data_IF_141498871201
#
_entry.id   IF_141498871201
#
_cell.length_a   1.000
_cell.length_b   1.000
_cell.length_c   1.000
_cell.angle_alpha   90.00
_cell.angle_beta   90.00
_cell.angle_gamma   90.00
#
_symmetry.space_group_name_H-M   'P 1'
#
loop_
_entity.id
_entity.type
_entity.pdbx_description
1 polymer ?
#
# COMPACT_ATOMS: atom_id res chain seq x y z
N UNK A 1 -19.72 8.30 14.58
CA UNK A 1 -18.92 9.24 13.59
C UNK A 1 -16.99 8.72 13.89
N UNK A 2 -16.36 8.25 12.84
CA UNK A 2 -15.28 7.92 12.89
C UNK A 2 -14.06 9.66 12.60
N UNK A 3 -13.47 9.63 13.58
CA UNK A 3 -12.57 10.83 13.46
C UNK A 3 -11.17 11.28 12.81
N UNK A 4 -10.97 10.10 11.39
CA UNK A 4 -9.35 10.21 11.75
C UNK A 4 -9.75 8.82 9.79
N UNK A 5 -8.82 9.23 9.10
CA UNK A 5 -8.62 7.77 7.90
C UNK A 5 -7.19 7.74 8.14
N UNK A 6 -7.11 6.44 7.85
CA UNK A 6 -5.27 5.90 7.99
C UNK A 6 -5.60 5.08 5.93
N UNK A 7 -5.07 5.37 5.57
CA UNK A 7 -4.70 4.87 3.71
C UNK A 7 -3.32 4.28 3.95
N UNK A 8 -3.34 3.08 3.48
CA UNK A 8 -2.10 2.56 2.93
C UNK A 8 -2.40 3.24 1.17
N UNK A 9 -0.75 2.73 1.03
CA UNK A 9 -0.37 3.68 -0.65
C UNK A 9 -0.66 2.88 -1.80
N UNK A 10 0.15 2.03 -1.96
CA UNK A 10 0.03 1.26 -3.56
C UNK A 10 -0.95 -0.10 -3.81
N UNK A 11 -1.39 -0.08 -4.21
CA UNK A 11 -2.69 -0.86 -4.69
C UNK A 11 -4.03 -0.35 -3.74
N UNK A 12 -3.88 0.83 -3.05
CA UNK A 12 -4.90 1.14 -2.35
C UNK A 12 -5.35 2.89 -2.73
N UNK A 13 -4.40 3.64 -2.72
CA UNK A 13 -4.48 4.89 -3.56
C UNK A 13 -4.35 5.37 -4.99
N UNK A 14 -3.05 4.58 -5.67
CA UNK A 14 -3.33 4.25 -7.18
C UNK A 14 -2.82 2.98 -7.34
N UNK A 15 -3.14 2.24 -8.30
CA UNK A 15 -2.93 0.73 -9.02
C UNK A 15 -1.63 1.00 -9.75
N UNK A 16 -0.68 0.44 -8.70
CA UNK A 16 0.86 -0.05 -9.53
C UNK A 16 1.25 -1.54 -9.71
N UNK A 17 0.12 -2.31 -9.77
CA UNK A 17 0.53 -3.58 -9.44
C UNK A 17 1.24 -4.61 -10.90
N UNK A 18 1.10 -3.76 -11.94
CA UNK A 18 1.74 -4.28 -13.30
C UNK A 18 2.97 -3.57 -13.11
N UNK A 19 3.00 -1.87 -13.08
CA UNK A 19 4.36 -1.29 -12.69
C UNK A 19 5.50 -2.16 -11.58
N UNK A 20 4.99 -2.68 -10.06
CA UNK A 20 5.90 -3.79 -9.73
C UNK A 20 6.03 -4.92 -9.96
N UNK A 21 5.31 -5.20 -10.83
CA UNK A 21 5.10 -6.91 -11.67
C UNK A 21 6.71 -6.80 -12.85
N UNK A 22 6.66 -5.74 -13.75
CA UNK A 22 6.99 -5.18 -14.71
C UNK A 22 8.79 -5.15 -14.31
N UNK A 23 8.86 -4.53 -12.97
CA UNK A 23 10.49 -4.10 -12.47
C UNK A 23 10.49 -5.42 -11.58
N UNK A 24 9.89 -6.16 -11.32
CA UNK A 24 10.33 -7.11 -10.74
C UNK A 24 10.75 -8.46 -11.89
N UNK A 25 9.60 -8.50 -12.95
CA UNK A 25 10.58 -9.24 -13.91
C UNK A 25 11.28 -8.81 -14.80
N UNK A 26 12.04 -7.87 -15.11
CA UNK A 26 13.01 -6.94 -15.83
C UNK A 26 14.43 -7.46 -14.50
N UNK A 27 14.49 -7.48 -12.95
CA UNK A 27 15.20 -8.32 -12.27
C UNK A 27 15.75 -9.40 -12.04
N UNK A 28 14.48 -10.15 -12.37
CA UNK A 28 14.80 -11.79 -12.15
C UNK A 28 15.31 -12.34 -13.81
N UNK A 29 15.30 -11.59 -14.75
CA UNK A 29 15.64 -11.87 -15.83
C UNK A 29 17.10 -11.37 -16.04
N UNK A 30 17.59 -10.06 -15.85
CA UNK A 30 18.72 -9.99 -15.38
C UNK A 30 19.78 -11.08 -14.70
N UNK A 31 19.20 -11.03 -13.40
CA UNK A 31 20.01 -12.44 -12.48
C UNK A 31 19.68 -13.46 -12.90
N UNK A 32 18.79 -14.08 -12.98
CA UNK A 32 18.62 -15.61 -13.61
C UNK A 32 18.06 -16.31 -14.63
N UNK A 33 18.21 -15.08 -15.86
CA UNK A 33 17.59 -15.06 -17.35
C UNK A 33 16.67 -15.93 -17.91
N UNK A 34 16.03 -16.04 -16.99
CA UNK A 34 14.25 -16.20 -17.05
C UNK A 34 13.19 -15.09 -16.80
N UNK A 35 11.71 -14.99 -17.52
CA UNK A 35 10.91 -14.23 -16.81
C UNK A 35 10.36 -14.58 -15.70
N UNK A 36 9.78 -13.66 -14.93
CA UNK A 36 9.14 -14.26 -13.56
C UNK A 36 7.25 -14.06 -14.03
N UNK A 37 6.83 -15.45 -14.49
CA UNK A 37 5.37 -15.23 -14.46
C UNK A 37 4.74 -14.67 -13.72
N UNK A 38 3.34 -13.68 -14.07
CA UNK A 38 2.49 -12.92 -13.58
C UNK A 38 2.01 -13.97 -12.00
N UNK A 39 1.59 -15.58 -12.49
CA UNK A 39 1.01 -16.06 -11.25
C UNK A 39 1.77 -16.35 -10.35
N UNK A 40 3.21 -16.43 -10.45
CA UNK A 40 4.39 -16.58 -9.42
C UNK A 40 4.78 -15.50 -8.64
N UNK A 41 4.56 -14.11 -9.73
CA UNK A 41 4.47 -12.79 -9.16
C UNK A 41 3.04 -12.49 -8.03
N UNK A 42 2.38 -12.95 -8.11
CA UNK A 42 1.45 -12.34 -7.53
C UNK A 42 0.96 -13.48 -5.86
N UNK A 43 1.36 -14.87 -6.24
CA UNK A 43 1.65 -15.67 -5.58
C UNK A 43 2.94 -15.64 -4.33
N UNK A 44 3.51 -15.15 -5.24
CA UNK A 44 5.18 -15.65 -4.26
C UNK A 44 5.56 -14.11 -3.45
N UNK A 45 5.52 -13.04 -4.20
CA UNK A 45 6.54 -11.98 -4.87
C UNK A 45 5.69 -10.69 -4.05
N UNK A 46 4.07 -10.62 -4.36
CA UNK A 46 3.36 -9.22 -4.54
C UNK A 46 3.09 -9.50 -2.61
N UNK A 47 3.40 -8.51 -2.30
CA UNK A 47 2.80 -8.23 -0.71
C UNK A 47 3.82 -8.86 0.69
N UNK A 48 4.62 -9.24 -0.20
CA UNK A 48 5.24 -10.05 0.77
C UNK A 48 6.71 -8.96 1.63
N UNK A 49 7.63 -8.62 2.45
CA UNK A 49 8.71 -7.91 3.38
C UNK A 49 10.08 -8.51 2.24
N UNK A 50 10.80 -7.57 2.15
CA UNK A 50 11.88 -7.71 1.24
C UNK A 50 12.97 -9.08 2.22
N UNK A 51 12.77 -9.02 2.93
CA UNK A 51 13.87 -10.42 3.91
C UNK A 51 13.20 -11.89 2.87
N UNK A 52 11.63 -12.04 3.29
CA UNK A 52 10.92 -13.15 2.49
C UNK A 52 10.91 -13.52 1.00
N UNK A 53 11.29 -11.91 0.31
CA UNK A 53 11.22 -12.43 -1.29
C UNK A 53 12.63 -12.85 -1.21
N UNK A 54 13.88 -11.89 -0.90
CA UNK A 54 14.76 -12.80 -0.49
C UNK A 54 15.46 -14.34 -0.70
N UNK A 55 14.07 -14.62 0.78
CA UNK A 55 14.41 -15.80 0.70
C UNK A 55 13.72 -16.84 -0.38
N UNK A 56 12.71 -16.45 -1.13
CA UNK A 56 11.88 -17.20 -1.85
C UNK A 56 13.31 -17.35 -2.94
N UNK A 57 13.83 -16.42 -3.73
CA UNK A 57 14.45 -16.19 -4.74
C UNK A 57 15.85 -16.98 -4.44
N UNK A 58 16.61 -17.14 -3.41
CA UNK A 58 17.42 -18.11 -2.70
C UNK A 58 16.89 -19.38 -2.90
N UNK A 59 15.50 -19.73 -2.64
CA UNK A 59 15.42 -20.99 -2.41
C UNK A 59 15.33 -21.99 -3.48
N UNK A 60 14.54 -20.74 -4.28
CA UNK A 60 14.69 -21.05 -5.79
C UNK A 60 15.79 -21.07 -7.02
N UNK A 61 16.59 -20.35 -6.62
CA UNK A 61 17.90 -20.50 -7.33
C UNK A 61 19.49 -20.57 -6.62
N UNK A 62 19.29 -22.20 -6.00
CA UNK A 62 20.15 -21.90 -4.86
C UNK A 62 21.95 -22.01 -4.87
N UNK A 63 22.35 -22.24 -6.15
CA UNK A 63 23.92 -21.93 -6.96
C UNK A 63 23.99 -20.35 -6.88
N UNK A 64 22.75 -19.37 -6.78
CA UNK A 64 23.02 -17.80 -6.99
C UNK A 64 23.09 -17.30 -5.47
N UNK A 65 23.72 -16.60 -5.02
CA UNK A 65 23.65 -15.54 -3.74
C UNK A 65 22.66 -14.60 -3.95
N UNK A 66 21.47 -14.86 -3.66
CA UNK A 66 20.39 -13.89 -3.40
C UNK A 66 20.42 -13.28 -2.12
N UNK A 67 20.61 -12.05 -2.27
CA UNK A 67 20.45 -10.57 -0.84
C UNK A 67 19.06 -10.25 -0.75
N UNK A 68 19.12 -9.00 0.17
CA UNK A 68 17.84 -8.91 -0.12
C UNK A 68 18.68 -7.44 -0.56
N UNK A 69 19.42 -7.13 -1.49
CA UNK A 69 19.93 -6.10 -2.18
C UNK A 69 18.86 -6.52 -3.35
N UNK A 70 18.73 -7.26 -4.15
CA UNK A 70 17.73 -7.46 -5.12
C UNK A 70 16.45 -6.57 -5.24
N UNK A 71 15.97 -6.61 -3.65
CA UNK A 71 14.67 -5.81 -3.60
C UNK A 71 15.10 -4.23 -3.64
N UNK A 72 16.26 -3.81 -3.42
CA UNK A 72 16.53 -2.69 -3.39
C UNK A 72 17.18 -2.06 -4.95
N UNK A 73 17.39 -2.72 -5.57
CA UNK A 73 17.65 -3.03 -7.14
C UNK A 73 16.10 -2.78 -8.06
N UNK A 74 14.90 -4.00 -7.68
CA UNK A 74 14.32 -3.39 -7.68
C UNK A 74 13.27 -2.47 -7.97
N UNK A 75 13.21 -1.91 -6.43
CA UNK A 75 12.88 -0.79 -6.23
C UNK A 75 13.12 0.66 -7.16
N UNK A 76 14.29 0.40 -7.89
CA UNK A 76 15.00 1.71 -8.31
C UNK A 76 14.68 1.41 -9.77
N UNK A 77 14.52 0.01 -10.27
CA UNK A 77 13.78 -0.24 -11.45
C UNK A 77 12.56 0.44 -11.29
N UNK A 78 11.37 0.11 -10.25
CA UNK A 78 10.62 0.66 -10.57
C UNK A 78 10.43 2.02 -10.24
N UNK A 79 10.81 2.47 -9.85
CA UNK A 79 11.45 4.03 -9.88
C UNK A 79 11.49 4.64 -11.16
N UNK A 80 12.48 3.66 -12.40
CA UNK A 80 12.80 4.35 -13.69
C UNK A 80 11.63 3.92 -14.27
N UNK A 81 10.79 2.48 -14.36
CA UNK A 81 9.50 2.84 -14.80
C UNK A 81 8.51 3.46 -14.73
N UNK A 82 8.50 4.22 -13.43
CA UNK A 82 7.06 4.96 -13.07
C UNK A 82 7.95 5.96 -13.64
N UNK A 83 8.65 6.65 -13.73
CA UNK A 83 9.07 8.03 -14.60
C UNK A 83 9.04 7.94 -15.89
N UNK A 84 9.20 6.79 -16.17
CA UNK A 84 9.33 6.63 -17.85
C UNK A 84 7.74 6.52 -18.51
N UNK A 85 6.81 6.01 -17.48
CA UNK A 85 5.31 6.14 -17.55
C UNK A 85 4.24 6.70 -16.70
N UNK A 86 4.89 8.10 -16.37
CA UNK A 86 3.67 9.21 -15.68
C UNK A 86 2.20 9.48 -16.01
N UNK A 87 1.58 8.84 -17.35
CA UNK A 87 0.55 8.56 -17.37
C UNK A 87 -0.17 7.13 -16.73
N UNK A 88 0.32 6.45 -16.12
CA UNK A 88 -0.05 4.96 -15.31
C UNK A 88 0.30 5.35 -14.02
N UNK A 89 0.92 6.47 -13.37
CA UNK A 89 1.08 7.69 -12.22
C UNK A 89 -0.30 8.10 -12.07
N UNK A 90 -0.81 7.57 -11.87
CA UNK A 90 -2.56 8.42 -11.47
C UNK A 90 -3.43 8.12 -10.27
N UNK A 91 -3.76 8.52 -9.27
CA UNK A 91 -5.01 8.85 -8.10
C UNK A 91 -5.50 7.84 -8.87
N UNK A 92 -6.53 6.72 -7.98
CA UNK A 92 -7.78 6.78 -8.36
C UNK A 92 -8.65 7.52 -8.23
N UNK A 93 -9.84 7.16 -9.11
CA UNK A 93 -11.04 7.96 -9.00
C UNK A 93 -11.47 8.60 -7.56
N UNK A 94 -11.90 9.82 -7.39
CA UNK A 94 -12.29 10.11 -6.00
C UNK A 94 -10.93 10.38 -4.98
N UNK A 95 -9.64 10.21 -5.13
CA UNK A 95 -9.01 10.53 -4.15
C UNK A 95 -8.83 12.08 -3.83
N UNK A 96 -8.25 12.38 -4.95
CA UNK A 96 -7.89 14.02 -4.42
C UNK A 96 -9.16 14.18 -3.94
N UNK A 97 -10.60 14.55 -4.55
CA UNK A 97 -11.60 14.83 -3.87
C UNK A 97 -11.89 14.52 -2.58
N UNK A 98 -11.29 13.32 -2.06
CA UNK A 98 -11.58 12.50 -0.74
C UNK A 98 -10.81 13.46 -0.03
N UNK A 99 -9.57 13.44 -0.56
CA UNK A 99 -8.74 14.90 0.46
C UNK A 99 -8.62 16.28 0.63
N UNK A 100 -9.55 16.47 -0.94
CA UNK A 100 -10.08 18.11 -0.14
C UNK A 100 -11.25 17.78 0.78
N UNK A 101 -12.08 16.85 0.00
CA UNK A 101 -12.68 17.09 1.74
C UNK A 101 -12.58 16.89 3.13
N UNK A 102 -11.65 15.89 3.08
CA UNK A 102 -10.95 15.39 4.80
C UNK A 102 -10.52 16.99 5.06
N UNK A 103 -9.84 17.34 4.62
CA UNK A 103 -9.21 18.85 4.65
C UNK A 103 -9.95 19.59 5.11
N UNK A 104 -11.10 20.19 4.39
CA UNK A 104 -12.10 21.08 4.52
C UNK A 104 -13.06 21.29 5.69
N UNK A 105 -13.23 19.24 6.00
CA UNK A 105 -13.84 19.48 7.16
C UNK A 105 -12.61 19.02 8.11
N UNK A 106 -11.67 19.62 8.53
CA UNK A 106 -10.54 19.25 9.59
C UNK A 106 -10.62 18.07 9.85
N UNK A 107 -11.15 16.89 9.05
CA UNK A 107 -11.21 15.25 9.33
C UNK A 107 -9.68 14.99 9.21
N UNK A 108 -8.80 14.40 10.17
CA UNK A 108 -7.09 14.55 10.37
C UNK A 108 -6.91 13.12 9.45
N UNK A 109 -6.09 12.78 8.89
CA UNK A 109 -6.06 11.77 8.11
C UNK A 109 -4.42 11.51 7.98
N UNK A 110 -3.56 10.53 7.28
CA UNK A 110 -2.11 9.80 7.77
C UNK A 110 -2.18 8.81 6.41
N UNK A 111 -1.04 8.56 5.72
CA UNK A 111 -1.09 7.50 4.83
C UNK A 111 0.18 6.45 5.93
N UNK A 112 0.14 5.03 5.94
CA UNK A 112 0.58 4.08 6.15
C UNK A 112 1.08 2.94 5.30
N UNK A 113 2.61 2.80 4.85
CA UNK A 113 2.55 2.16 3.99
C UNK A 113 4.10 1.49 4.29
N UNK A 114 4.51 0.09 3.73
CA UNK A 114 5.03 -0.81 3.76
C UNK A 114 6.67 -0.23 2.65
N UNK A 115 6.12 0.97 2.01
CA UNK A 115 7.27 1.46 1.60
C UNK A 115 8.01 2.10 2.04
N UNK A 116 9.90 1.97 1.67
CA UNK A 116 11.02 2.86 2.20
C UNK A 116 10.71 4.42 2.18
N UNK A 117 11.38 4.93 2.88
CA UNK A 117 11.70 6.25 2.86
C UNK A 117 12.15 7.28 0.84
N UNK A 118 12.82 5.98 0.42
CA UNK A 118 12.84 6.63 -1.20
C UNK A 118 12.19 6.56 -1.77
N UNK A 119 11.10 5.47 -1.71
CA UNK A 119 9.52 5.30 -2.49
C UNK A 119 8.97 6.79 -1.81
N UNK A 120 9.03 6.85 -0.34
CA UNK A 120 7.96 7.76 -0.11
C UNK A 120 8.09 9.18 -0.46
N UNK A 121 9.67 9.46 -0.61
CA UNK A 121 10.25 10.89 -1.31
C UNK A 121 9.38 11.33 -3.06
N UNK A 122 9.88 9.77 -3.91
CA UNK A 122 9.17 9.86 -5.03
C UNK A 122 7.80 9.67 -5.08
N UNK A 123 7.27 9.17 -4.21
CA UNK A 123 5.32 9.53 -4.24
C UNK A 123 4.95 11.29 -3.85
N UNK A 124 6.04 11.90 -2.78
CA UNK A 124 5.98 13.03 -2.33
C UNK A 124 5.98 13.66 -3.72
N UNK A 125 7.08 13.40 -4.90
CA UNK A 125 6.83 14.13 -5.86
C UNK A 125 6.42 13.82 -7.12
N UNK A 126 6.18 12.67 -7.29
CA UNK A 126 5.31 12.49 -8.63
C UNK A 126 3.61 12.66 -8.27
N UNK A 127 2.72 12.46 -6.97
CA UNK A 127 1.69 12.92 -6.98
C UNK A 127 1.79 14.02 -6.03
N UNK A 128 2.42 14.72 -6.24
CA UNK A 128 2.56 16.44 -4.78
C UNK A 128 1.84 15.87 -3.60
N UNK A 129 2.36 15.38 -2.80
CA UNK A 129 1.44 14.90 -2.04
C UNK A 129 1.43 15.80 -0.94
N UNK A 130 2.85 17.04 -1.09
CA UNK A 130 2.54 18.11 -0.05
C UNK A 130 1.17 18.75 -0.28
N UNK A 131 0.33 18.66 -1.17
CA UNK A 131 -0.98 19.71 -1.15
C UNK A 131 -1.64 19.16 0.27
N UNK A 132 -1.77 17.95 0.69
CA UNK A 132 -2.56 17.51 2.05
C UNK A 132 -1.91 16.75 2.76
N UNK A 133 -0.60 16.35 2.33
CA UNK A 133 0.35 15.84 3.78
C UNK A 133 1.70 16.33 4.10
N UNK A 134 2.00 16.44 5.12
CA UNK A 134 3.52 16.57 6.15
C UNK A 134 3.96 15.70 6.31
N UNK A 135 5.42 15.42 6.44
CA UNK A 135 6.13 14.36 6.28
C UNK A 135 5.19 13.50 7.90
N UNK A 136 4.78 13.94 9.05
CA UNK A 136 4.59 13.50 10.25
C UNK A 136 3.52 12.70 9.48
N UNK A 137 2.63 13.03 9.08
CA UNK A 137 1.64 12.21 8.19
C UNK A 137 1.43 11.07 7.76
N UNK A 138 3.20 10.66 7.45
CA UNK A 138 3.61 9.37 6.89
C UNK A 138 3.90 8.68 7.32
N UNK A 139 3.77 7.70 7.51
CA UNK A 139 4.21 6.45 8.39
C UNK A 139 4.62 5.47 7.22
N UNK A 140 6.17 5.12 6.84
CA UNK A 140 6.58 3.93 6.57
C UNK A 140 7.52 3.57 7.36
N UNK A 141 8.01 2.50 6.14
CA UNK A 141 8.91 1.32 6.67
C UNK A 141 10.60 2.16 7.02
N UNK A 142 11.01 2.82 8.38
CA UNK A 142 11.42 3.26 8.54
C UNK A 142 12.51 1.88 9.15
N UNK A 143 12.51 1.05 9.05
CA UNK A 143 13.06 -0.18 9.38
C UNK A 143 13.44 -0.09 11.33
N UNK A 144 12.34 0.72 11.68
CA UNK A 144 12.38 0.07 13.04
C UNK A 144 10.51 -0.02 13.70
N UNK A 145 9.78 -0.37 12.76
CA UNK A 145 8.37 -1.21 12.74
C UNK A 145 8.50 -2.36 12.43
N UNK A 146 7.94 -3.41 13.34
CA UNK A 146 7.29 -4.44 12.40
C UNK A 146 6.57 -4.03 10.87
N UNK A 147 6.76 -4.75 9.90
CA UNK A 147 5.95 -4.39 8.63
C UNK A 147 4.50 -5.03 9.36
N UNK A 148 3.60 -4.84 7.56
CA UNK A 148 2.53 -5.51 7.67
C UNK A 148 2.87 -6.32 7.39
N UNK A 149 2.45 -7.90 8.22
CA UNK A 149 0.61 -7.96 8.80
C UNK A 149 0.96 -7.32 10.21
N UNK A 150 2.00 -7.20 10.84
CA UNK A 150 1.80 -6.23 12.17
C UNK A 150 1.26 -5.03 12.10
N UNK A 151 1.09 -4.47 13.29
CA UNK A 151 -0.11 -3.35 13.58
C UNK A 151 0.51 -1.98 13.32
N UNK A 152 1.71 -2.08 13.63
CA UNK A 152 3.00 -1.25 13.64
C UNK A 152 2.39 0.28 13.05
N UNK A 153 2.94 0.37 11.84
CA UNK A 153 2.54 0.61 11.13
C UNK A 153 1.20 2.09 11.09
N UNK A 154 -0.03 1.35 11.33
CA UNK A 154 -1.29 1.83 11.51
C UNK A 154 -1.55 2.22 13.02
N UNK A 155 -1.04 1.66 14.05
CA UNK A 155 -0.48 2.31 15.16
C UNK A 155 -0.16 3.40 15.26
N UNK A 156 1.30 3.64 14.89
CA UNK A 156 1.60 4.63 14.92
C UNK A 156 1.41 5.80 14.01
N UNK A 157 0.71 5.39 12.89
CA UNK A 157 -0.48 6.61 12.63
C UNK A 157 -1.35 6.97 12.50
N UNK A 158 -2.22 6.27 13.44
CA UNK A 158 -3.36 6.66 14.33
C UNK A 158 -3.20 7.54 15.94
N UNK A 159 -1.62 7.31 16.31
CA UNK A 159 -0.88 8.15 17.18
C UNK A 159 -0.42 9.42 16.60
N UNK A 160 0.15 9.69 15.78
CA UNK A 160 0.51 10.70 15.10
C UNK A 160 -0.77 11.36 14.80
N UNK A 161 -2.06 11.24 14.63
CA UNK A 161 -2.97 11.35 14.17
C UNK A 161 -3.94 11.64 15.48
N UNK A 162 -3.31 11.65 16.82
CA UNK A 162 -3.30 11.70 17.82
C UNK A 162 -5.39 11.22 17.97
N UNK A 163 -5.21 9.82 17.78
CA UNK A 163 -6.23 9.02 17.81
C UNK A 163 -6.14 7.91 18.20
N UNK A 164 -7.20 7.13 18.15
CA UNK A 164 -7.22 6.06 18.77
C UNK A 164 -7.63 5.03 17.71
N UNK A 165 -6.99 3.92 17.15
CA UNK A 165 -7.34 2.70 16.07
C UNK A 165 -8.34 2.56 15.89
N UNK A 166 -9.39 2.70 16.90
CA UNK A 166 -10.76 2.33 16.77
C UNK A 166 -11.56 3.72 16.92
N UNK A 167 -11.45 4.72 16.27
CA UNK A 167 -11.85 6.13 16.07
C UNK A 167 -11.75 6.22 14.46
N UNK A 168 -10.73 5.15 13.93
CA UNK A 168 -9.77 5.27 12.47
C UNK A 168 -10.82 4.19 11.54
N UNK A 169 -11.20 4.93 10.46
CA UNK A 169 -11.09 4.07 9.33
C UNK A 169 -9.83 3.91 8.67
N UNK A 170 -9.62 2.67 8.39
CA UNK A 170 -8.24 1.99 7.65
C UNK A 170 -8.68 1.59 6.06
N UNK A 171 -8.33 2.21 5.05
CA UNK A 171 -8.22 1.89 3.86
C UNK A 171 -7.25 1.29 3.53
N UNK A 172 -7.48 0.20 3.06
CA UNK A 172 -6.22 -1.18 2.43
C UNK A 172 -6.84 -2.13 1.19
N UNK A 173 -5.71 -2.87 0.28
CA UNK A 173 -6.08 -3.36 -0.63
C UNK A 173 -5.64 -5.20 -0.47
N UNK A 174 -3.77 -5.78 -0.05
CA UNK A 174 -3.59 -6.19 0.46
C UNK A 174 -3.89 -7.61 1.76
N UNK A 175 -4.12 -8.59 1.45
CA UNK A 175 -3.89 -9.07 2.76
C UNK A 175 -3.35 -9.33 3.89
N UNK A 176 -1.57 -8.83 3.99
CA UNK A 176 -1.45 -8.91 4.54
C UNK A 176 -1.82 -7.39 5.66
N UNK A 177 -2.06 -6.53 4.71
CA UNK A 177 -2.69 -4.84 5.72
C UNK A 177 -3.81 -4.69 5.53
N UNK A 178 -4.54 -5.52 5.85
CA UNK A 178 -6.04 -5.91 6.00
C UNK A 178 -5.57 -6.82 7.93
N UNK A 179 -4.80 -7.60 7.53
CA UNK A 179 -4.75 -8.08 9.12
C UNK A 179 -3.98 -7.33 9.55
N UNK A 180 -3.24 -6.41 9.22
CA UNK A 180 -2.56 -5.33 10.58
C UNK A 180 -3.70 -4.35 10.57
N UNK A 181 -4.49 -4.19 9.78
CA UNK A 181 -5.21 -3.28 10.32
C UNK A 181 -6.93 -3.71 11.69
N UNK A 182 -6.79 -5.24 10.92
CA UNK A 182 -7.74 -5.94 12.38
C UNK A 182 -6.86 -5.97 13.32
N UNK A 183 -5.32 -6.58 13.60
CA UNK A 183 -4.65 -6.85 14.21
C UNK A 183 -4.33 -4.97 15.18
N UNK A 184 -4.64 -4.18 14.30
CA UNK A 184 -4.75 -2.65 15.34
C UNK A 184 -5.77 -2.25 15.80
N UNK A 185 -6.96 -3.12 15.34
CA UNK A 185 -8.32 -2.41 16.22
C UNK A 185 -8.81 -1.36 15.23
N UNK A 186 -8.36 -1.50 14.08
CA UNK A 186 -9.24 -0.54 13.40
C UNK A 186 -10.56 -0.11 13.54
N UNK A 187 -11.04 1.19 13.63
CA UNK A 187 -12.22 0.89 13.73
C UNK A 187 -13.72 0.92 12.38
N UNK A 188 -12.94 0.72 11.28
CA UNK A 188 -13.88 0.23 10.15
C UNK A 188 -12.56 -0.45 9.31
N UNK A 189 -12.83 -1.25 8.50
CA UNK A 189 -11.54 -1.49 7.59
C UNK A 189 -12.72 -1.70 6.17
N UNK A 190 -11.94 -0.79 5.02
CA UNK A 190 -12.57 -0.70 4.02
C UNK A 190 -11.75 -1.46 2.90
N UNK A 191 -11.61 -2.26 2.36
CA UNK A 191 -11.15 -2.78 1.81
C UNK A 191 -11.10 -2.44 0.04
N UNK A 192 -9.95 -2.48 -0.61
CA UNK A 192 -10.19 -1.73 -1.89
C UNK A 192 -9.73 -3.79 -3.03
N UNK A 193 -10.96 -3.30 -3.75
CA UNK A 193 -10.66 -4.43 -4.96
C UNK A 193 -10.89 -3.92 -6.64
N UNK A 194 -10.63 -4.57 -7.46
CA UNK A 194 -10.73 -4.15 -9.04
C UNK A 194 -11.62 -6.10 -9.14
N UNK A 195 -10.78 -6.99 -8.95
CA UNK A 195 -11.10 -7.99 -9.67
C UNK A 195 -12.27 -9.00 -8.80
N UNK A 196 -13.34 -9.14 -9.47
CA UNK A 196 -14.88 -9.61 -9.28
C UNK A 196 -14.47 -10.72 -8.16
N UNK A 197 -13.41 -11.87 -8.21
CA UNK A 197 -13.16 -13.22 -7.29
C UNK A 197 -12.42 -12.25 -5.95
N UNK A 198 -11.50 -11.12 -5.77
CA UNK A 198 -10.74 -10.76 -4.63
C UNK A 198 -12.01 -9.90 -3.76
N UNK A 199 -13.10 -9.23 -5.11
CA UNK A 199 -14.17 -8.30 -4.38
C UNK A 199 -15.15 -9.46 -3.31
N UNK A 200 -15.51 -10.55 -3.73
CA UNK A 200 -16.35 -11.68 -3.48
C UNK A 200 -16.01 -12.27 -2.51
N UNK A 201 -14.54 -12.57 -2.62
CA UNK A 201 -12.95 -13.16 -1.46
C UNK A 201 -13.73 -11.88 0.27
N UNK A 202 -13.41 -10.81 -0.12
CA UNK A 202 -13.16 -9.31 0.62
C UNK A 202 -14.58 -9.69 1.53
N UNK A 203 -15.42 -9.36 0.42
CA UNK A 203 -16.97 -9.01 0.92
C UNK A 203 -17.59 -9.78 1.79
N UNK A 204 -17.30 -11.73 1.32
CA UNK A 204 -17.81 -12.90 2.48
C UNK A 204 -16.90 -12.21 3.79
N UNK A 205 -15.63 -11.59 4.00
CA UNK A 205 -14.79 -11.49 5.38
C UNK A 205 -15.82 -10.68 6.30
N UNK A 206 -16.24 -11.15 7.32
CA UNK A 206 -17.40 -10.49 8.45
C UNK A 206 -16.72 -9.25 9.25
N UNK A 207 -15.05 -9.11 8.86
CA UNK A 207 -14.51 -8.50 9.48
C UNK A 207 -14.13 -7.47 8.46
N UNK A 208 -14.40 -7.26 7.63
CA UNK A 208 -14.18 -6.12 6.57
C UNK A 208 -15.72 -5.26 6.25
N UNK A 209 -15.53 -4.29 6.62
CA UNK A 209 -16.99 -3.49 6.98
C UNK A 209 -17.49 -2.73 5.22
N UNK A 210 -16.58 -2.97 3.92
CA UNK A 210 -16.90 -2.89 2.72
C UNK A 210 -16.05 -2.98 1.68
N UNK A 211 -16.38 -3.05 0.51
CA UNK A 211 -15.20 -3.06 -0.26
C UNK A 211 -15.80 -2.04 -1.53
N UNK A 212 -14.94 -1.39 -1.66
CA UNK A 212 -15.04 -0.89 -2.80
C UNK A 212 -13.75 -0.98 -4.08
N UNK A 213 -14.25 -0.05 -5.02
CA UNK A 213 -12.97 -0.45 -6.51
C UNK A 213 -12.46 1.06 -6.39
N UNK A 214 -13.10 2.03 -6.35
CA UNK A 214 -11.90 3.78 -6.28
C UNK A 214 -12.86 4.10 -5.06
N UNK A 215 -12.65 5.84 -4.70
CA UNK A 215 -12.87 6.76 -3.55
C UNK A 215 -14.28 7.32 -4.62
N UNK A 216 -14.51 7.19 -5.22
CA UNK A 216 -15.67 8.13 -5.80
C UNK A 216 -16.92 8.49 -4.97
N UNK A 217 -16.89 9.18 -4.48
CA UNK A 217 -18.63 9.41 -3.45
C UNK A 217 -18.23 9.25 -1.92
N UNK A 218 -17.01 8.98 -1.90
CA UNK A 218 -16.52 8.34 -0.63
C UNK A 218 -16.96 8.49 0.80
N UNK A 219 -16.74 10.03 0.90
CA UNK A 219 -16.30 10.88 2.25
C UNK A 219 -18.47 10.61 2.35
N UNK A 220 -18.85 11.69 1.56
CA UNK A 220 -20.29 11.04 2.27
C UNK A 220 -20.96 9.68 2.47
N UNK A 221 -20.53 8.89 1.85
CA UNK A 221 -20.89 7.45 2.62
C UNK A 221 -20.10 6.76 3.54
N UNK A 222 -19.13 6.91 3.65
CA UNK A 222 -18.42 6.69 4.87
C UNK A 222 -17.78 7.76 5.84
N UNK A 223 -17.67 8.55 6.29
CA UNK A 223 -17.74 9.92 7.07
C UNK A 223 -18.66 10.84 7.50
N UNK A 224 -19.42 10.77 6.62
CA UNK A 224 -20.88 11.33 6.99
C UNK A 224 -21.58 10.69 8.31
N UNK A 225 -22.23 11.15 9.02
CA UNK A 225 -23.73 9.91 9.78
C UNK A 225 -24.91 10.66 8.71
#
# INVERSE_FOLDING_TARGET
MYKGIIFDFNGTLFEDTDLQYEAWDAVVREHFGRGLPFEEFISNVHGLGNPDIADYFQKLYPDKNVTVAITDEKEETYRVFCREHPDRLQFLPGVETLFDQLTAAGIPFAIATASEITNVRFYFEMFRLERWFTDDRVVYDDRTLAVKPAPDLYLRAASRLGLNPADCVVCEDSTNGILAAKRAHAGRIIARAYKPDRIAELSADPEIDAVITDFTGFYPKYMED
#
